data_IF_833315699248
#
_entry.id   IF_833315699248
#
_cell.length_a   1.000
_cell.length_b   1.000
_cell.length_c   1.000
_cell.angle_alpha   90.00
_cell.angle_beta   90.00
_cell.angle_gamma   90.00
#
_symmetry.space_group_name_H-M   'P 1'
#
loop_
_entity.id
_entity.type
_entity.pdbx_description
1 polymer ?
#
# COMPACT_ATOMS: atom_id res chain seq x y z
N UNK A 1 9.87 8.90 -7.43
CA UNK A 1 8.90 8.08 -6.70
C UNK A 1 9.59 7.05 -6.15
N UNK A 2 9.38 7.11 -4.74
CA UNK A 2 9.76 6.44 -3.86
C UNK A 2 8.90 4.90 -3.89
N UNK A 3 9.45 4.10 -3.28
CA UNK A 3 8.83 2.71 -3.71
C UNK A 3 8.42 2.59 -1.90
N UNK A 4 7.18 2.79 -1.69
CA UNK A 4 6.34 2.60 -0.42
C UNK A 4 6.71 1.22 0.22
N UNK A 5 7.01 -0.11 -0.91
CA UNK A 5 7.81 -1.43 0.10
C UNK A 5 8.70 -1.55 0.41
N UNK A 6 9.55 -0.08 0.04
CA UNK A 6 10.86 -0.04 0.30
C UNK A 6 11.62 0.54 1.39
N UNK A 7 12.39 0.27 2.32
CA UNK A 7 13.30 1.11 3.63
C UNK A 7 14.53 1.49 2.91
N UNK A 8 14.42 2.89 3.47
CA UNK A 8 15.35 3.99 3.29
C UNK A 8 16.69 3.56 2.69
N UNK A 9 17.39 2.31 3.16
CA UNK A 9 18.94 1.46 2.74
C UNK A 9 18.29 0.63 1.43
N UNK A 10 17.01 1.00 0.41
CA UNK A 10 16.76 0.08 -0.10
C UNK A 10 16.05 -1.50 -0.43
N UNK A 11 16.12 -1.94 1.05
CA UNK A 11 15.79 -3.25 1.44
C UNK A 11 14.11 -2.94 1.28
N UNK A 12 13.66 -4.15 0.59
CA UNK A 12 11.95 -3.93 0.17
C UNK A 12 11.48 -5.56 0.76
N UNK A 13 9.90 -4.96 1.40
CA UNK A 13 9.34 -6.43 1.92
C UNK A 13 10.00 -7.12 0.31
N UNK A 14 10.36 -8.42 1.21
CA UNK A 14 10.51 -9.66 0.11
C UNK A 14 9.55 -10.35 -0.69
N UNK A 15 8.34 -10.75 0.22
CA UNK A 15 7.57 -11.59 0.77
C UNK A 15 5.57 -10.66 0.47
N UNK A 16 5.12 -11.74 -0.03
CA UNK A 16 3.75 -10.68 -0.52
C UNK A 16 3.06 -10.39 0.91
N UNK A 17 3.35 -11.54 2.18
CA UNK A 17 2.53 -11.15 3.65
C UNK A 17 2.63 -9.60 3.85
N UNK A 18 4.35 -9.61 3.53
CA UNK A 18 4.73 -8.12 5.01
C UNK A 18 4.34 -7.40 3.88
N UNK A 19 4.30 -6.97 2.30
CA UNK A 19 3.84 -6.19 1.72
C UNK A 19 2.35 -5.96 2.06
N UNK A 20 1.62 -6.97 2.35
CA UNK A 20 0.04 -6.88 2.66
C UNK A 20 -0.18 -6.27 4.25
N UNK A 21 1.17 -6.67 4.96
CA UNK A 21 1.00 -6.11 6.38
C UNK A 21 1.36 -4.38 6.82
N UNK A 22 2.30 -4.03 5.60
CA UNK A 22 2.82 -2.70 5.42
C UNK A 22 1.37 -1.94 4.14
N UNK A 23 0.55 -2.71 4.03
CA UNK A 23 -0.69 -1.77 2.96
C UNK A 23 -1.82 -1.50 4.25
N UNK A 24 -1.92 -2.04 5.37
CA UNK A 24 -2.85 -1.78 6.69
C UNK A 24 -2.44 -0.17 7.11
N UNK A 25 -0.99 0.01 7.16
CA UNK A 25 -0.47 1.19 7.83
C UNK A 25 -0.36 2.37 6.96
N UNK A 26 -0.05 2.26 5.59
CA UNK A 26 -0.36 2.70 4.56
C UNK A 26 -1.19 4.27 4.97
N UNK A 27 -1.32 5.33 4.65
CA UNK A 27 -1.97 6.48 4.34
C UNK A 27 -2.60 6.84 2.89
N UNK A 28 -3.17 7.44 2.66
CA UNK A 28 -3.64 7.97 1.44
C UNK A 28 -2.56 7.84 0.53
N UNK A 29 -1.68 8.57 0.46
CA UNK A 29 -0.88 9.30 -0.78
C UNK A 29 0.30 7.80 -0.47
N UNK A 30 0.72 6.90 0.52
CA UNK A 30 1.83 6.23 0.38
C UNK A 30 0.77 5.17 -0.32
N UNK A 31 -0.43 4.84 -0.59
CA UNK A 31 -1.21 3.82 -0.80
C UNK A 31 -1.59 4.20 -2.35
N UNK A 32 -1.50 5.35 -2.74
CA UNK A 32 -1.49 5.60 -4.22
C UNK A 32 -0.08 5.85 -4.67
N UNK A 33 0.76 5.89 -3.96
CA UNK A 33 2.00 5.99 -4.73
C UNK A 33 2.64 4.40 -4.63
N UNK A 34 1.99 3.30 -4.13
CA UNK A 34 2.02 1.81 -3.62
C UNK A 34 1.32 1.73 -5.47
N UNK A 35 0.39 1.85 -5.95
CA UNK A 35 -0.55 1.89 -7.17
C UNK A 35 0.25 1.72 -8.40
N UNK A 36 1.40 3.26 -8.41
CA UNK A 36 2.52 3.60 -9.31
C UNK A 36 3.73 2.19 -9.60
N UNK A 37 3.55 1.63 -8.57
CA UNK A 37 4.57 0.63 -8.25
C UNK A 37 4.67 -0.22 -9.34
N UNK A 38 5.64 -0.68 -10.55
CA UNK A 38 4.78 -1.80 -11.89
C UNK A 38 5.37 -3.18 -11.27
N UNK A 39 4.39 -3.80 -11.57
CA UNK A 39 4.49 -5.15 -11.36
C UNK A 39 4.26 -5.86 -10.26
N UNK A 40 3.14 -4.63 -9.43
CA UNK A 40 2.59 -5.56 -8.31
C UNK A 40 1.88 -6.43 -8.55
N UNK A 41 1.95 -7.82 -7.06
CA UNK A 41 1.27 -8.51 -7.04
C UNK A 41 -0.20 -8.25 -6.95
N UNK A 42 -1.33 -9.23 -7.68
CA UNK A 42 -2.41 -8.75 -7.70
C UNK A 42 -3.43 -9.05 -6.37
N UNK A 43 -2.62 -9.41 -5.50
CA UNK A 43 -3.62 -9.45 -3.98
C UNK A 43 -3.05 -8.38 -3.69
N UNK A 44 -1.67 -7.68 -3.85
CA UNK A 44 -1.28 -6.45 -2.80
C UNK A 44 -2.09 -5.49 -3.27
N UNK A 45 -2.35 -5.60 -4.87
CA UNK A 45 -3.24 -4.16 -5.62
C UNK A 45 -5.15 -4.17 -4.96
N UNK A 46 -5.29 -5.56 -4.72
CA UNK A 46 -6.68 -5.60 -4.18
C UNK A 46 -6.65 -5.24 -2.68
N UNK A 47 -5.54 -5.70 -1.94
CA UNK A 47 -5.33 -4.74 -0.44
C UNK A 47 -5.27 -3.43 -0.72
N UNK A 48 -4.90 -2.53 -1.59
CA UNK A 48 -4.92 -1.22 -1.50
C UNK A 48 -5.96 -0.56 -2.40
N UNK A 49 -6.45 -0.72 -2.87
CA UNK A 49 -7.95 -0.46 -3.18
C UNK A 49 -9.01 -0.99 -2.01
N UNK A 50 -8.98 -2.06 -1.60
CA UNK A 50 -9.70 -2.04 -0.44
C UNK A 50 -9.41 -1.13 0.89
N UNK A 51 -8.49 -1.12 1.35
CA UNK A 51 -7.50 0.10 2.26
C UNK A 51 -8.06 1.44 1.48
N UNK A 52 -7.89 1.77 0.45
CA UNK A 52 -8.72 3.11 0.42
C UNK A 52 -9.84 3.23 0.16
N UNK A 53 -10.49 2.40 -0.08
CA UNK A 53 -11.86 2.78 0.25
C UNK A 53 -12.68 2.55 1.63
N UNK A 54 -11.44 1.55 2.28
CA UNK A 54 -12.21 1.80 4.01
C UNK A 54 -11.59 3.07 4.44
N UNK A 55 -10.62 3.76 4.08
CA UNK A 55 -10.12 5.44 4.56
C UNK A 55 -11.16 6.41 4.25
N UNK A 56 -11.72 6.39 2.73
CA UNK A 56 -12.20 6.86 2.53
C UNK A 56 -13.85 6.83 2.90
N UNK A 57 -14.44 5.65 3.44
CA UNK A 57 -15.58 5.71 4.27
C UNK A 57 -15.61 6.30 5.88
N UNK A 58 -14.33 6.09 6.06
CA UNK A 58 -13.86 6.66 7.86
C UNK A 58 -13.66 7.83 7.51
N UNK A 59 -13.12 8.44 6.39
CA UNK A 59 -13.23 9.93 6.45
C UNK A 59 -14.93 10.53 6.13
N UNK A 60 -16.15 9.76 5.59
CA UNK A 60 -17.22 10.02 5.23
C UNK A 60 -18.01 9.98 7.03
N UNK A 61 -17.86 9.39 7.59
CA UNK A 61 -18.18 8.97 8.78
C UNK A 61 -17.99 9.34 9.92
N UNK A 62 -16.43 10.57 9.73
CA UNK A 62 -16.45 11.59 10.98
C UNK A 62 -16.79 13.04 10.76
#
# INVERSE_FOLDING_TARGET
>A
MQNPFMDQSGHGAVDVESRLDLVKRFDVDQLRAALAVPHLQKSVVNRIHSRLNKLRKEAAHG
#
